data_IF_404591786095
#
_entry.id   IF_404591786095
#
_cell.length_a   1.000
_cell.length_b   1.000
_cell.length_c   1.000
_cell.angle_alpha   90.00
_cell.angle_beta   90.00
_cell.angle_gamma   90.00
#
_symmetry.space_group_name_H-M   'P 1'
#
loop_
_entity.id
_entity.type
_entity.pdbx_description
1 polymer ?
#
# COMPACT_ATOMS: atom_id res chain seq x y z
N UNK A 1 -22.32 5.21 -21.55
CA UNK A 1 -21.26 5.18 -20.17
C UNK A 1 -21.79 6.09 -19.23
N UNK A 2 -21.88 6.15 -18.01
CA UNK A 2 -22.18 6.99 -17.00
C UNK A 2 -20.63 7.76 -16.54
N UNK A 3 -20.33 9.07 -16.94
CA UNK A 3 -19.51 9.98 -16.91
C UNK A 3 -19.46 10.63 -15.58
N UNK A 4 -18.46 10.82 -14.46
CA UNK A 4 -18.88 11.65 -13.37
C UNK A 4 -18.30 13.41 -13.94
N UNK A 5 -19.58 13.76 -13.53
CA UNK A 5 -19.74 15.17 -13.65
C UNK A 5 -17.95 16.12 -13.01
N UNK A 6 -17.38 15.21 -12.30
CA UNK A 6 -16.17 15.67 -11.32
C UNK A 6 -14.89 15.70 -12.15
N UNK A 7 -15.35 14.81 -13.47
CA UNK A 7 -14.05 14.18 -14.51
C UNK A 7 -13.64 15.05 -16.00
N UNK A 8 -13.03 16.06 -15.36
CA UNK A 8 -11.97 17.26 -16.50
C UNK A 8 -10.56 17.10 -16.16
N UNK A 9 -10.32 16.70 -17.56
CA UNK A 9 -8.95 16.96 -17.60
C UNK A 9 -8.28 15.98 -17.54
N UNK A 10 -9.09 14.52 -17.17
CA UNK A 10 -8.77 13.20 -16.77
C UNK A 10 -8.28 11.83 -17.87
N UNK A 11 -7.45 11.77 -18.45
CA UNK A 11 -7.19 10.79 -19.29
C UNK A 11 -7.40 9.44 -18.81
N UNK A 12 -7.79 8.49 -19.67
CA UNK A 12 -8.04 6.80 -19.40
C UNK A 12 -6.46 6.34 -19.04
N UNK A 13 -5.55 7.06 -19.74
CA UNK A 13 -4.27 5.96 -19.30
C UNK A 13 -3.83 7.02 -17.87
N UNK A 14 -4.06 8.22 -17.89
CA UNK A 14 -3.97 8.63 -16.12
C UNK A 14 -4.92 7.87 -15.07
N UNK A 15 -5.78 7.59 -15.38
CA UNK A 15 -6.93 6.33 -14.75
C UNK A 15 -6.18 5.28 -14.44
N UNK A 16 -5.99 4.77 -15.69
CA UNK A 16 -5.49 3.11 -15.10
C UNK A 16 -4.04 3.49 -14.51
N UNK A 17 -3.32 4.22 -14.50
CA UNK A 17 -1.89 4.50 -13.73
C UNK A 17 -2.35 4.86 -12.65
N UNK A 18 -3.22 5.82 -12.22
CA UNK A 18 -3.55 5.76 -10.53
C UNK A 18 -4.14 4.62 -9.89
N UNK A 19 -4.88 3.87 -10.66
CA UNK A 19 -5.46 2.27 -10.30
C UNK A 19 -4.52 0.79 -10.09
N UNK A 20 -3.53 1.43 -10.83
CA UNK A 20 -2.10 0.62 -10.93
C UNK A 20 -1.71 0.64 -9.91
N UNK A 21 -1.21 2.35 -9.26
CA UNK A 21 -0.68 2.67 -8.26
C UNK A 21 -1.24 2.36 -6.94
N UNK A 22 -2.26 2.36 -6.94
CA UNK A 22 -3.44 2.34 -5.96
C UNK A 22 -3.34 0.62 -5.61
N UNK A 23 -3.01 -0.42 -6.33
CA UNK A 23 -3.02 -1.87 -6.15
C UNK A 23 -1.94 -2.41 -5.89
N UNK A 24 -0.89 -1.81 -6.47
CA UNK A 24 0.48 -1.55 -6.28
C UNK A 24 0.94 -1.25 -4.39
N UNK A 25 0.02 0.02 -3.92
CA UNK A 25 -0.18 0.02 -2.51
C UNK A 25 -0.05 -0.59 -1.65
N UNK A 26 -2.02 -1.46 -2.01
CA UNK A 26 -2.30 -2.47 -1.70
C UNK A 26 -1.25 -3.33 -1.47
N UNK A 27 -1.00 -4.14 -2.51
CA UNK A 27 -0.42 -5.26 -2.57
C UNK A 27 1.04 -5.19 -1.16
N UNK A 28 1.55 -4.46 -1.20
CA UNK A 28 2.62 -3.85 -0.60
C UNK A 28 2.11 -3.87 1.02
N UNK A 29 0.98 -3.24 1.37
CA UNK A 29 0.35 -3.38 2.49
C UNK A 29 -0.08 -4.31 3.05
N UNK A 30 -0.24 -5.37 1.96
CA UNK A 30 -1.05 -7.20 2.47
C UNK A 30 0.39 -7.52 2.76
N UNK A 31 1.75 -6.98 2.59
CA UNK A 31 2.81 -7.85 2.97
C UNK A 31 3.55 -7.53 4.11
N UNK A 32 3.68 -6.10 3.85
CA UNK A 32 4.16 -5.14 4.68
C UNK A 32 3.43 -5.32 6.25
N UNK A 33 2.11 -5.67 6.61
CA UNK A 33 1.32 -5.16 7.81
C UNK A 33 1.55 -6.82 8.45
N UNK A 34 1.54 -8.21 7.95
CA UNK A 34 1.87 -9.12 8.65
C UNK A 34 2.80 -9.00 9.03
N UNK A 35 3.70 -8.71 8.19
CA UNK A 35 5.63 -9.31 8.83
C UNK A 35 5.97 -8.00 9.54
N UNK A 36 5.78 -6.80 9.97
CA UNK A 36 5.53 -5.92 10.85
C UNK A 36 4.75 -6.92 12.42
N UNK A 37 3.67 -7.30 12.50
CA UNK A 37 3.45 -8.13 13.39
C UNK A 37 3.91 -9.15 13.77
N UNK A 38 4.58 -10.21 12.70
CA UNK A 38 5.43 -11.24 12.83
C UNK A 38 6.60 -10.67 13.99
N UNK A 39 7.32 -9.81 13.20
CA UNK A 39 8.72 -9.31 13.75
C UNK A 39 8.51 -8.65 15.52
N UNK A 40 7.13 -8.27 15.45
CA UNK A 40 7.04 -7.07 16.84
C UNK A 40 6.80 -8.20 17.72
N UNK A 41 6.62 -9.54 17.83
CA UNK A 41 6.61 -10.20 18.66
C UNK A 41 7.69 -10.21 19.79
N UNK A 42 7.34 -10.69 20.98
CA UNK A 42 8.71 -10.48 22.31
C UNK A 42 9.48 -11.39 22.36
N UNK A 43 9.16 -12.70 21.55
CA UNK A 43 9.87 -14.15 21.37
C UNK A 43 11.17 -13.86 20.22
N UNK A 44 10.77 -13.12 19.62
CA UNK A 44 12.09 -12.94 18.19
C UNK A 44 13.03 -11.87 18.47
N UNK A 45 14.31 -11.93 18.48
CA UNK A 45 15.15 -10.73 18.60
C UNK A 45 15.40 -9.87 17.83
N UNK A 46 14.25 -9.05 16.87
CA UNK A 46 13.76 -8.81 15.50
C UNK A 46 13.38 -7.45 15.46
N UNK A 47 12.92 -6.88 16.77
CA UNK A 47 12.59 -5.29 17.25
C UNK A 47 12.42 -4.44 15.86
N UNK A 48 13.63 -4.68 15.42
CA UNK A 48 14.07 -3.79 14.77
C UNK A 48 13.52 -3.60 13.38
N UNK A 49 13.46 -5.06 12.64
CA UNK A 49 12.41 -5.42 11.35
C UNK A 49 10.76 -5.31 11.45
N UNK A 50 10.27 -5.18 12.26
CA UNK A 50 8.83 -4.97 12.86
C UNK A 50 8.74 -3.33 12.96
N UNK A 51 9.58 -3.11 13.34
CA UNK A 51 9.62 -1.31 12.73
C UNK A 51 9.56 -0.70 11.34
N UNK A 52 10.56 -1.26 11.03
CA UNK A 52 10.95 -1.35 9.62
C UNK A 52 10.02 -1.62 8.69
N UNK A 53 9.08 -2.78 8.76
CA UNK A 53 8.09 -2.95 8.16
C UNK A 53 7.10 -1.65 8.16
N UNK A 54 6.95 -1.50 9.63
CA UNK A 54 5.95 -0.50 9.67
C UNK A 54 6.19 0.56 9.11
N UNK A 55 7.13 1.16 8.77
CA UNK A 55 7.61 2.39 8.70
C UNK A 55 7.61 1.95 6.68
N UNK A 56 7.65 1.39 6.66
CA UNK A 56 7.00 0.83 4.89
C UNK A 56 5.86 0.64 4.52
N UNK A 57 4.79 0.80 5.43
CA UNK A 57 3.22 1.11 5.26
C UNK A 57 2.88 2.33 4.86
N UNK A 58 3.87 3.86 5.96
CA UNK A 58 3.28 5.27 5.18
C UNK A 58 4.33 5.38 4.03
#
# INVERSE_FOLDING_TARGET
>A
TMTSQAHQNYSIEVEAAVNHLVNLHLKASYTYLPMSYYFDQDDMALEGVGHFCKLAEE
#
